data_IF_019997738104
#
_entry.id   IF_019997738104
#
_cell.length_a   1.000
_cell.length_b   1.000
_cell.length_c   1.000
_cell.angle_alpha   90.00
_cell.angle_beta   90.00
_cell.angle_gamma   90.00
#
_symmetry.space_group_name_H-M   'P 1'
#
loop_
_entity.id
_entity.type
_entity.pdbx_description
1 polymer ?
#
# COMPACT_ATOMS: atom_id res chain seq x y z
N UNK A 1 3.95 14.57 -5.35
CA UNK A 1 4.28 12.90 -5.90
C UNK A 1 4.51 12.33 -6.99
N UNK A 2 5.90 12.36 -7.99
CA UNK A 2 5.73 12.59 -9.41
C UNK A 2 5.90 10.63 -9.56
N UNK A 3 6.15 10.05 -8.49
CA UNK A 3 6.03 8.48 -8.90
C UNK A 3 5.13 7.55 -8.97
N UNK A 4 4.02 8.43 -8.29
CA UNK A 4 2.56 7.84 -8.79
C UNK A 4 2.26 7.96 -10.30
N UNK A 5 2.81 8.99 -11.27
CA UNK A 5 2.88 9.25 -12.51
C UNK A 5 3.27 7.92 -13.60
N UNK A 6 4.13 7.11 -12.84
CA UNK A 6 4.67 5.94 -13.41
C UNK A 6 3.83 4.53 -13.13
N UNK A 7 2.43 4.49 -12.26
CA UNK A 7 1.79 3.78 -11.83
C UNK A 7 0.58 3.87 -12.16
N UNK A 8 0.18 3.66 -13.69
CA UNK A 8 -0.24 4.17 -14.82
C UNK A 8 -0.51 2.47 -15.58
N UNK A 9 -2.51 2.36 -15.01
CA UNK A 9 -2.73 0.96 -15.92
C UNK A 9 -2.20 1.13 -17.28
N UNK A 10 -2.14 -0.11 -18.31
CA UNK A 10 -2.58 -0.20 -19.09
C UNK A 10 -3.72 -0.19 -20.03
N UNK A 11 -3.89 0.58 -21.01
CA UNK A 11 -4.88 0.55 -21.84
C UNK A 11 -5.62 -0.76 -22.18
N UNK A 12 -7.20 -0.89 -21.81
CA UNK A 12 -7.87 -1.94 -22.71
C UNK A 12 -7.45 -2.58 -23.91
N UNK A 13 -6.82 -1.67 -25.01
CA UNK A 13 -6.37 -2.30 -25.91
C UNK A 13 -4.68 -2.73 -26.12
N UNK A 14 -4.07 -2.62 -25.00
CA UNK A 14 -2.81 -2.75 -25.01
C UNK A 14 -1.65 -2.58 -25.51
N UNK A 15 -2.49 -0.95 -25.97
CA UNK A 15 -1.25 -0.01 -26.90
C UNK A 15 -0.39 0.98 -25.15
N UNK A 16 -0.13 0.34 -24.72
CA UNK A 16 0.70 0.84 -23.46
C UNK A 16 -0.09 1.91 -22.79
N UNK A 17 0.52 2.41 -21.77
CA UNK A 17 -0.42 2.84 -20.23
C UNK A 17 -1.04 3.68 -20.50
N UNK A 18 -2.12 4.08 -19.79
CA UNK A 18 -2.96 4.99 -19.65
C UNK A 18 -2.31 6.38 -20.04
N UNK A 19 -2.98 7.21 -20.71
CA UNK A 19 -2.28 9.01 -20.53
C UNK A 19 -2.77 9.50 -19.24
N UNK A 20 -1.96 10.03 -18.53
CA UNK A 20 -2.15 10.65 -17.38
C UNK A 20 -3.52 11.85 -17.47
N UNK A 21 -3.50 12.59 -18.67
CA UNK A 21 -3.97 13.11 -19.12
C UNK A 21 -4.77 13.73 -20.01
N UNK A 22 -4.84 12.85 -20.56
CA UNK A 22 -5.69 12.43 -21.42
C UNK A 22 -6.66 11.11 -21.70
N UNK A 23 -5.93 10.15 -20.43
CA UNK A 23 -7.10 8.91 -20.38
C UNK A 23 -7.87 8.60 -19.48
N UNK A 24 -8.68 7.81 -19.98
CA UNK A 24 -10.05 7.46 -19.07
C UNK A 24 -9.50 6.34 -18.12
N UNK A 25 -8.38 6.84 -16.58
CA UNK A 25 -8.20 5.11 -16.39
C UNK A 25 -9.41 4.40 -15.28
N UNK A 26 -9.22 3.51 -15.68
CA UNK A 26 -10.31 2.24 -14.64
C UNK A 26 -10.09 2.87 -13.31
N UNK A 27 -9.24 3.06 -12.70
CA UNK A 27 -9.36 3.71 -11.28
C UNK A 27 -7.94 4.92 -11.35
N UNK A 28 -8.46 5.79 -10.26
CA UNK A 28 -7.29 6.95 -10.45
C UNK A 28 -6.30 6.41 -9.54
N UNK A 29 -4.73 7.20 -9.58
CA UNK A 29 -3.61 6.76 -9.11
C UNK A 29 -3.77 7.06 -7.67
N UNK A 30 -4.61 8.10 -6.89
CA UNK A 30 -5.08 8.44 -5.56
C UNK A 30 -5.46 6.90 -5.12
N UNK A 31 -6.43 6.52 -6.06
CA UNK A 31 -7.37 5.15 -5.40
C UNK A 31 -6.36 3.98 -5.64
N UNK A 32 -5.71 3.92 -6.10
CA UNK A 32 -4.53 2.60 -6.22
C UNK A 32 -3.48 2.60 -4.88
N UNK A 33 -3.01 3.99 -5.43
CA UNK A 33 -1.89 4.36 -3.77
C UNK A 33 -3.07 3.89 -2.07
N UNK A 34 -4.25 4.15 -2.29
CA UNK A 34 -4.71 4.20 -0.68
C UNK A 34 -5.34 2.47 -0.67
N UNK A 35 -5.55 1.75 -1.49
CA UNK A 35 -5.94 0.48 -1.90
C UNK A 35 -4.57 -0.56 -1.47
N UNK A 36 -3.97 0.20 -2.07
CA UNK A 36 -2.02 -0.41 -2.22
C UNK A 36 -1.70 -0.34 -0.76
N UNK A 37 -1.93 0.57 0.30
CA UNK A 37 -1.43 1.05 1.47
C UNK A 37 -2.31 -0.20 2.21
N UNK A 38 -3.69 0.19 2.01
CA UNK A 38 -4.39 -1.16 2.81
C UNK A 38 -3.91 -2.22 2.75
N UNK A 39 -4.07 -2.41 1.25
CA UNK A 39 -3.67 -3.85 1.57
C UNK A 39 -2.29 -4.28 2.23
N UNK A 40 -1.07 -3.48 2.26
CA UNK A 40 -0.15 -3.81 2.95
C UNK A 40 -0.09 -3.70 4.59
N UNK A 41 -1.06 -2.48 4.80
CA UNK A 41 -0.39 -2.63 6.37
C UNK A 41 -1.87 -3.41 7.03
N UNK A 42 -2.76 -3.76 6.43
CA UNK A 42 -3.82 -4.74 6.99
C UNK A 42 -3.07 -6.02 6.52
N UNK A 43 -2.33 -6.80 5.70
CA UNK A 43 -1.90 -7.74 5.66
C UNK A 43 -3.32 -8.66 4.95
N UNK A 44 -4.18 -7.52 4.16
CA UNK A 44 -4.97 -8.12 3.62
C UNK A 44 -4.90 -8.85 1.65
N UNK A 45 -6.12 -10.06 1.79
CA UNK A 45 -5.78 -10.14 -0.05
C UNK A 45 -6.61 -9.72 -0.68
N UNK A 46 -6.88 -9.99 -2.01
CA UNK A 46 -7.51 -9.04 -2.64
C UNK A 46 -8.81 -8.92 -2.69
N UNK A 47 -9.62 -10.24 -2.38
CA UNK A 47 -10.91 -10.24 -2.26
C UNK A 47 -11.42 -9.52 -1.02
N UNK A 48 -10.67 -9.40 0.17
CA UNK A 48 -10.65 -8.77 1.32
C UNK A 48 -10.77 -6.61 0.97
N UNK A 49 -9.60 -6.29 0.02
CA UNK A 49 -9.24 -5.55 -0.13
C UNK A 49 -11.09 -5.02 -1.29
N UNK A 50 -10.76 -5.97 -2.16
CA UNK A 50 -12.09 -5.59 -2.99
C UNK A 50 -13.54 -5.85 -1.84
N UNK A 51 -13.84 -6.14 -1.22
CA UNK A 51 -14.95 -5.71 0.04
C UNK A 51 -14.78 -4.72 0.42
N UNK A 52 -13.94 -4.09 0.88
CA UNK A 52 -13.78 -3.10 1.79
C UNK A 52 -13.76 -1.74 0.91
N UNK A 53 -12.97 -1.54 -0.69
CA UNK A 53 -13.66 -0.72 -1.19
C UNK A 53 -14.79 -0.62 -1.88
N UNK A 54 -15.79 -1.31 -1.75
CA UNK A 54 -17.02 -1.86 -2.31
C UNK A 54 -18.11 -1.24 -1.17
N UNK A 55 -17.42 -1.46 0.47
CA UNK A 55 -18.87 -1.73 1.27
C UNK A 55 -18.14 -0.71 2.41
N UNK A 56 -16.94 -0.69 2.64
CA UNK A 56 -16.75 0.08 3.90
C UNK A 56 -16.84 1.71 3.81
N UNK A 57 -17.93 2.34 4.12
CA UNK A 57 -18.31 3.65 3.97
C UNK A 57 -17.12 4.67 4.77
N UNK A 58 -16.36 4.73 5.29
CA UNK A 58 -15.07 5.43 5.23
C UNK A 58 -13.79 4.96 4.70
N UNK A 59 -13.55 3.89 3.91
CA UNK A 59 -12.47 3.58 2.76
C UNK A 59 -13.27 4.54 1.69
N UNK A 60 -14.49 4.47 1.16
CA UNK A 60 -14.79 4.84 0.12
C UNK A 60 -14.59 6.43 0.10
N UNK A 61 -14.90 6.99 1.39
CA UNK A 61 -14.91 8.21 1.76
C UNK A 61 -12.92 8.81 1.47
N UNK A 62 -12.05 7.60 1.51
CA UNK A 62 -11.11 7.87 1.36
C UNK A 62 -10.47 8.06 -0.13
N UNK A 63 -11.46 7.05 -0.93
CA UNK A 63 -11.22 6.86 -2.08
C UNK A 63 -11.31 8.25 -3.15
N UNK A 64 -11.77 9.00 -2.19
CA UNK A 64 -12.94 10.41 -2.67
C UNK A 64 -14.28 10.32 -3.35
N UNK A 65 -14.98 9.15 -2.67
CA UNK A 65 -16.60 8.69 -3.51
C UNK A 65 -17.52 9.93 -2.24
N UNK A 66 -18.08 10.03 -2.84
CA UNK A 66 -19.11 11.15 -2.20
C UNK A 66 -20.41 10.16 -2.03
N UNK A 67 -21.37 10.99 -0.71
CA UNK A 67 -22.17 9.48 -0.36
C UNK A 67 -23.41 9.21 -1.29
N UNK A 68 -24.33 8.32 -1.08
CA UNK A 68 -25.28 7.18 -1.58
C UNK A 68 -25.23 7.15 -3.47
N UNK A 69 -24.88 8.23 -4.08
CA UNK A 69 -25.23 8.07 -5.75
C UNK A 69 -24.22 7.45 -6.38
N UNK A 70 -22.61 7.37 -5.74
CA UNK A 70 -21.58 6.56 -6.65
C UNK A 70 -21.56 5.16 -6.51
N UNK A 71 -21.76 4.72 -7.51
CA UNK A 71 -22.27 3.58 -7.64
C UNK A 71 -20.74 2.48 -8.00
N UNK A 72 -19.62 3.58 -8.40
CA UNK A 72 -18.27 3.03 -8.59
C UNK A 72 -18.26 1.48 -7.68
N UNK A 73 -18.38 0.36 -8.25
CA UNK A 73 -17.49 -0.56 -7.75
C UNK A 73 -16.25 -1.21 -8.57
N UNK A 74 -15.35 -1.84 -8.11
CA UNK A 74 -14.26 -3.01 -8.64
C UNK A 74 -14.20 -4.08 -8.42
N UNK A 75 -14.14 -4.76 -9.56
CA UNK A 75 -14.11 -5.86 -9.28
C UNK A 75 -12.59 -6.45 -9.11
N UNK A 76 -12.41 -7.94 -8.16
CA UNK A 76 -11.23 -8.09 -7.60
C UNK A 76 -10.22 -8.30 -8.91
N UNK A 77 -10.57 -8.55 -10.06
CA UNK A 77 -9.29 -8.50 -11.10
C UNK A 77 -8.74 -7.33 -11.53
N UNK A 78 -9.29 -5.83 -11.55
CA UNK A 78 -9.61 -4.45 -11.61
C UNK A 78 -8.56 -4.34 -10.47
N UNK A 79 -8.94 -4.87 -9.15
CA UNK A 79 -7.80 -4.53 -8.20
C UNK A 79 -6.39 -5.12 -8.25
N UNK A 80 -6.56 -6.40 -8.65
CA UNK A 80 -5.12 -7.37 -9.01
C UNK A 80 -4.38 -6.20 -10.08
N UNK A 81 -5.04 -5.95 -10.94
CA UNK A 81 -4.06 -5.19 -12.85
C UNK A 81 -3.65 -4.03 -11.96
N UNK A 82 -4.30 -3.24 -10.84
CA UNK A 82 -4.00 -2.03 -10.64
C UNK A 82 -2.64 -2.11 -9.57
N UNK A 83 -3.25 -3.01 -8.10
CA UNK A 83 -2.34 -2.38 -7.25
C UNK A 83 -0.65 -3.58 -7.44
N UNK A 84 -0.92 -4.39 -8.36
CA UNK A 84 0.17 -4.85 -8.98
C UNK A 84 1.59 -4.15 -9.67
N UNK A 85 1.12 -2.85 -9.96
CA UNK A 85 1.93 -1.97 -10.23
C UNK A 85 2.45 -1.55 -9.52
N UNK A 86 2.40 -1.67 -8.28
CA UNK A 86 3.42 -1.41 -6.82
C UNK A 86 4.45 -2.39 -6.93
N UNK A 87 5.59 -1.68 -8.00
CA UNK A 87 6.77 -3.40 -7.91
C UNK A 87 7.47 -2.80 -6.14
N UNK A 88 8.42 -3.56 -6.08
CA UNK A 88 9.35 -3.13 -4.96
C UNK A 88 10.11 -1.84 -5.49
N UNK A 89 10.36 -1.83 -6.23
CA UNK A 89 11.31 -0.27 -6.38
C UNK A 89 10.46 0.75 -6.25
N UNK A 90 8.98 0.82 -7.09
CA UNK A 90 8.00 1.67 -7.00
C UNK A 90 8.01 2.11 -5.11
N UNK A 91 7.89 0.69 -4.56
CA UNK A 91 7.33 1.14 -3.46
C UNK A 91 8.81 2.10 -2.17
N UNK A 92 9.98 1.26 -2.73
CA UNK A 92 11.37 1.62 -2.04
C UNK A 92 11.06 3.23 -2.43
N UNK A 93 11.41 3.72 -3.53
CA UNK A 93 11.04 5.29 -3.88
C UNK A 93 10.07 5.89 -3.05
N UNK A 94 8.55 5.64 -2.73
CA UNK A 94 7.65 6.05 -2.13
C UNK A 94 8.30 5.98 -0.64
N UNK A 95 8.48 5.02 -0.16
CA UNK A 95 9.17 5.18 1.22
C UNK A 95 10.20 5.94 1.50
N UNK A 96 11.27 6.10 0.43
CA UNK A 96 12.41 7.11 0.93
C UNK A 96 11.38 8.64 1.07
N UNK A 97 10.29 8.86 0.00
CA UNK A 97 9.84 10.24 -0.39
C UNK A 97 9.32 10.55 1.00
N UNK A 98 8.61 9.61 1.75
CA UNK A 98 7.29 9.63 2.79
C UNK A 98 8.56 9.73 4.25
N UNK A 99 9.93 8.94 4.04
CA UNK A 99 10.63 8.99 5.15
C UNK A 99 11.25 10.18 5.39
N UNK A 100 11.59 10.87 4.29
CA UNK A 100 12.03 12.43 3.97
C UNK A 100 11.20 13.38 4.21
N UNK A 101 10.15 13.36 4.20
CA UNK A 101 9.03 14.45 4.16
C UNK A 101 8.74 13.93 5.80
N UNK A 102 8.60 13.05 6.45
CA UNK A 102 9.03 13.05 7.88
C UNK A 102 10.24 13.03 8.57
N UNK A 103 11.15 13.11 8.22
CA UNK A 103 12.30 13.79 8.85
C UNK A 103 12.29 15.65 9.07
N UNK A 104 12.11 16.19 7.72
CA UNK A 104 11.68 17.69 7.77
C UNK A 104 10.38 17.76 8.56
N UNK A 105 9.12 17.24 8.79
CA UNK A 105 8.42 17.44 9.52
C UNK A 105 8.70 17.79 10.98
N UNK A 106 9.42 16.28 11.44
CA UNK A 106 10.27 16.49 12.76
C UNK A 106 11.62 17.38 13.20
N UNK A 107 12.00 18.35 12.25
CA UNK A 107 13.15 19.04 12.01
C UNK A 107 13.99 18.56 12.31
N UNK A 108 14.48 16.76 12.42
CA UNK A 108 15.50 16.25 12.62
C UNK A 108 15.97 16.04 11.08
N UNK A 109 17.94 15.99 11.27
CA UNK A 109 18.77 15.83 10.06
C UNK A 109 18.03 14.25 10.30
N UNK A 110 18.95 13.50 9.29
CA UNK A 110 18.67 11.74 8.79
C UNK A 110 19.73 11.37 10.08
N UNK A 111 20.68 12.06 9.84
CA UNK A 111 21.67 12.01 11.12
C UNK A 111 21.20 11.79 12.66
N UNK A 112 20.13 12.55 13.04
CA UNK A 112 19.55 12.56 14.31
C UNK A 112 19.30 11.82 15.22
N UNK A 113 19.04 10.76 14.17
CA UNK A 113 18.17 9.56 15.18
C UNK A 113 16.64 9.40 15.07
N UNK A 114 15.87 8.78 14.74
CA UNK A 114 14.32 8.81 15.01
C UNK A 114 13.94 7.65 15.94
N UNK A 115 13.66 8.22 17.39
CA UNK A 115 12.74 6.95 18.43
C UNK A 115 11.66 6.74 17.38
N UNK A 116 11.21 5.56 16.71
CA UNK A 116 10.20 5.04 16.21
C UNK A 116 10.01 4.10 16.79
N UNK A 117 8.52 3.53 17.14
CA UNK A 117 8.26 1.97 17.42
C UNK A 117 6.97 1.92 16.21
N UNK A 118 7.38 0.80 15.78
CA UNK A 118 6.91 -0.56 14.68
C UNK A 118 6.02 -1.64 14.95
N UNK A 119 5.25 -1.74 14.76
CA UNK A 119 4.88 -3.35 14.63
C UNK A 119 5.70 -3.69 13.23
N UNK A 120 6.91 -4.78 13.43
CA UNK A 120 7.26 -5.26 12.27
C UNK A 120 6.88 -6.91 12.49
N UNK A 121 7.05 -7.35 11.52
CA UNK A 121 6.65 -9.16 11.16
C UNK A 121 8.41 -9.33 11.00
N UNK A 122 8.75 -10.56 12.14
CA UNK A 122 10.44 -11.06 12.38
C UNK A 122 10.21 -11.96 10.74
N UNK A 123 10.65 -11.84 9.55
CA UNK A 123 11.39 -12.64 8.71
C UNK A 123 12.32 -12.88 8.81
N UNK A 124 12.34 -14.36 9.54
CA UNK A 124 13.65 -14.77 9.51
C UNK A 124 14.11 -15.95 8.25
N UNK A 125 14.81 -15.46 7.98
CA UNK A 125 16.15 -16.17 6.68
C UNK A 125 16.48 -17.49 7.38
N UNK A 126 16.54 -17.62 8.61
CA UNK A 126 17.38 -18.89 9.34
C UNK A 126 16.46 -19.22 10.41
N UNK A 127 15.12 -19.31 10.03
CA UNK A 127 14.35 -20.23 11.26
C UNK A 127 14.98 -21.32 11.24
N UNK A 128 16.08 -22.05 12.27
CA UNK A 128 16.01 -23.59 12.32
C UNK A 128 14.79 -24.00 13.12
N UNK A 129 13.84 -24.44 11.61
CA UNK A 129 12.06 -25.41 12.57
C UNK A 129 12.41 -25.56 13.62
N UNK A 130 12.02 -25.17 14.71
CA UNK A 130 11.87 -25.40 16.30
C UNK A 130 9.92 -25.78 16.42
N UNK A 131 9.72 -26.75 16.98
CA UNK A 131 8.65 -26.61 18.13
C UNK A 131 8.32 -25.77 18.74
N UNK A 132 7.32 -24.67 18.72
CA UNK A 132 6.67 -23.71 18.87
C UNK A 132 7.12 -23.40 20.37
N UNK A 133 8.24 -23.66 21.36
CA UNK A 133 8.26 -23.65 22.42
C UNK A 133 9.51 -22.73 22.65
N UNK A 134 10.63 -22.71 22.11
CA UNK A 134 11.43 -21.85 21.70
C UNK A 134 11.31 -20.74 21.45
N UNK A 135 10.37 -20.06 20.40
CA UNK A 135 9.67 -19.03 20.23
C UNK A 135 8.78 -17.61 21.78
N UNK A 136 8.03 -18.82 22.29
CA UNK A 136 7.46 -18.39 23.32
C UNK A 136 8.76 -18.08 24.33
N UNK A 137 9.31 -18.73 24.64
CA UNK A 137 10.85 -18.74 25.52
C UNK A 137 11.64 -17.33 25.10
N UNK A 138 11.50 -17.17 23.97
CA UNK A 138 12.87 -16.09 23.47
C UNK A 138 11.75 -14.52 23.60
N UNK A 139 10.27 -14.92 23.40
CA UNK A 139 9.24 -13.49 23.46
C UNK A 139 9.16 -13.35 25.04
N UNK A 140 9.13 -14.24 26.12
CA UNK A 140 9.31 -13.80 27.36
C UNK A 140 10.62 -12.74 28.02
N UNK A 141 11.65 -13.05 27.66
CA UNK A 141 12.95 -12.56 27.75
C UNK A 141 12.52 -11.35 27.53
N UNK A 142 12.46 -10.21 28.34
CA UNK A 142 12.99 -9.30 28.32
C UNK A 142 14.39 -9.00 28.32
N UNK A 143 14.85 -8.17 26.86
CA UNK A 143 16.69 -7.35 26.79
C UNK A 143 16.27 -5.99 27.99
#
# INVERSE_FOLDING_TARGET
FAILAEVLPERADGSGPVSAETGRPGMAQWQILVLGVLRLGLNADYDRIAELANQHRTVRQMLGHSDWSEETRWGVQTLKDNLRLFTPEVLERINQEVVDAGHALVKKSPDDGLQVRADSFVVETDVHFPTDINLLCDAVRKV
#
